data_IF_469626877770
#
_entry.id   IF_469626877770
#
_cell.length_a   1.000
_cell.length_b   1.000
_cell.length_c   1.000
_cell.angle_alpha   90.00
_cell.angle_beta   90.00
_cell.angle_gamma   90.00
#
_symmetry.space_group_name_H-M   'P 1'
#
loop_
_entity.id
_entity.type
_entity.pdbx_description
1 polymer ?
#
# COMPACT_ATOMS: atom_id res chain seq x y z
N UNK A 1 -31.19 -14.59 -6.67
CA UNK A 1 -30.19 -13.29 -6.19
C UNK A 1 -29.47 -13.68 -5.45
N UNK A 2 -28.11 -13.05 -4.98
CA UNK A 2 -27.25 -13.05 -3.45
C UNK A 2 -27.90 -12.58 -2.66
N UNK A 3 -29.20 -10.97 -2.54
CA UNK A 3 -29.44 -10.72 -1.75
C UNK A 3 -30.65 -11.89 -0.99
N UNK A 4 -31.50 -12.57 -2.17
CA UNK A 4 -32.59 -13.66 -1.75
C UNK A 4 -31.68 -14.95 -0.23
N UNK A 5 -30.06 -14.26 -0.66
CA UNK A 5 -29.61 -16.26 0.19
C UNK A 5 -29.09 -15.41 1.52
N UNK A 6 -29.34 -14.06 1.96
CA UNK A 6 -29.13 -13.11 3.02
C UNK A 6 -28.05 -12.48 2.88
N UNK A 7 -27.07 -12.52 2.08
CA UNK A 7 -25.83 -11.49 2.01
C UNK A 7 -25.99 -10.24 2.71
N UNK A 8 -25.53 -9.84 3.28
CA UNK A 8 -25.04 -8.53 4.31
C UNK A 8 -23.92 -7.58 3.20
N UNK A 9 -23.30 -7.94 2.63
CA UNK A 9 -22.60 -6.84 1.89
C UNK A 9 -21.94 -7.52 0.24
N UNK A 10 -21.51 -6.88 -0.67
CA UNK A 10 -21.03 -7.33 -1.68
C UNK A 10 -19.29 -6.38 -2.08
N UNK A 11 -18.58 -7.20 -2.31
CA UNK A 11 -17.42 -6.31 -3.01
C UNK A 11 -17.07 -6.99 -4.00
N UNK A 12 -17.14 -6.33 -4.97
CA UNK A 12 -16.84 -6.44 -6.60
C UNK A 12 -15.14 -5.76 -7.18
N UNK A 13 -14.87 -6.47 -7.53
CA UNK A 13 -13.12 -6.12 -7.98
C UNK A 13 -13.33 -5.42 -9.65
N UNK A 14 -13.10 -4.80 -10.21
CA UNK A 14 -13.06 -4.41 -11.33
C UNK A 14 -12.21 -4.71 -12.38
N UNK A 15 -11.94 -6.13 -12.17
CA UNK A 15 -11.52 -7.05 -13.38
C UNK A 15 -11.72 -8.06 -13.51
N UNK A 16 -11.99 -9.07 -14.50
CA UNK A 16 -12.33 -10.00 -14.71
C UNK A 16 -11.12 -11.20 -14.17
N UNK A 17 -11.12 -12.42 -13.72
CA UNK A 17 -10.11 -13.32 -13.22
C UNK A 17 -9.48 -13.73 -14.33
N UNK A 18 -9.74 -13.36 -15.74
CA UNK A 18 -8.90 -13.66 -17.17
C UNK A 18 -7.77 -12.78 -17.20
N UNK A 19 -8.38 -11.44 -16.99
CA UNK A 19 -7.29 -10.23 -16.67
C UNK A 19 -6.65 -10.30 -15.35
N UNK A 20 -6.41 -10.87 -14.31
CA UNK A 20 -5.81 -11.45 -13.31
C UNK A 20 -5.34 -9.63 -12.55
N UNK A 21 -4.22 -9.15 -13.25
CA UNK A 21 -3.91 -7.90 -12.99
C UNK A 21 -3.24 -7.51 -13.86
N UNK A 22 -3.50 -7.63 -15.43
CA UNK A 22 -3.15 -6.68 -16.44
C UNK A 22 -4.38 -5.80 -16.81
N UNK A 23 -4.16 -4.74 -17.68
CA UNK A 23 -4.46 -3.21 -17.60
C UNK A 23 -4.79 -2.35 -16.28
N UNK A 24 -6.14 -1.84 -16.56
CA UNK A 24 -6.80 -0.90 -15.78
C UNK A 24 -7.52 -1.76 -14.92
N UNK A 25 -8.16 -1.20 -13.85
CA UNK A 25 -9.52 -1.62 -13.51
C UNK A 25 -10.43 -0.94 -14.11
N UNK A 26 -11.73 -1.39 -14.18
CA UNK A 26 -12.65 -0.87 -14.98
C UNK A 26 -13.84 -0.70 -13.98
N UNK A 27 -14.68 0.27 -13.68
CA UNK A 27 -15.67 0.81 -12.74
C UNK A 27 -17.24 0.49 -13.01
N UNK A 28 -17.25 0.67 -13.94
CA UNK A 28 -18.65 0.80 -14.32
C UNK A 28 -19.29 -1.12 -14.65
N UNK A 29 -18.99 -1.65 -14.30
CA UNK A 29 -19.60 -3.61 -13.93
C UNK A 29 -19.66 -2.96 -12.52
N UNK A 30 -19.12 -1.92 -11.49
CA UNK A 30 -19.28 -2.14 -10.21
C UNK A 30 -20.28 -1.31 -10.09
N UNK A 31 -20.95 0.41 -10.67
CA UNK A 31 -21.54 0.95 -10.79
C UNK A 31 -22.75 0.41 -11.30
N UNK A 32 -22.87 -0.45 -11.95
CA UNK A 32 -24.30 -1.52 -12.35
C UNK A 32 -24.36 -2.39 -11.59
N UNK A 33 -23.19 -3.38 -11.00
CA UNK A 33 -23.94 -4.11 -9.73
C UNK A 33 -24.71 -3.21 -8.51
N UNK A 34 -23.99 -1.60 -8.30
CA UNK A 34 -24.69 -1.12 -7.17
C UNK A 34 -25.78 -0.51 -7.42
N UNK A 35 -26.05 -0.20 -8.76
CA UNK A 35 -27.62 -0.09 -9.12
C UNK A 35 -28.70 -1.17 -9.09
N UNK A 36 -28.06 -2.11 -9.10
CA UNK A 36 -28.79 -3.35 -8.90
C UNK A 36 -28.88 -3.77 -7.90
N UNK A 37 -28.22 -3.93 -6.64
CA UNK A 37 -28.89 -4.12 -5.37
C UNK A 37 -28.93 -3.15 -4.40
N UNK A 38 -29.42 -3.96 -3.38
CA UNK A 38 -29.78 -3.11 -1.93
C UNK A 38 -28.90 -2.76 -0.84
N UNK A 39 -28.15 -4.09 -0.48
CA UNK A 39 -26.98 -4.34 0.41
C UNK A 39 -25.77 -3.33 -0.23
N UNK A 40 -24.95 -2.83 0.86
CA UNK A 40 -23.77 -2.76 0.66
C UNK A 40 -22.82 -3.20 -0.36
N UNK A 41 -22.26 -2.31 -1.43
CA UNK A 41 -21.09 -2.99 -2.03
C UNK A 41 -19.92 -1.88 -2.03
N UNK A 42 -18.76 -2.70 -1.77
CA UNK A 42 -17.69 -2.27 -1.86
C UNK A 42 -17.11 -2.45 -2.86
N UNK A 43 -16.46 -1.50 -3.84
CA UNK A 43 -15.63 -1.28 -4.96
C UNK A 43 -13.91 -1.78 -4.49
N UNK A 44 -13.47 -2.76 -5.09
CA UNK A 44 -11.74 -3.17 -5.61
C UNK A 44 -11.58 -2.65 -6.72
N UNK A 45 -9.92 -2.76 -6.29
CA UNK A 45 -9.40 -2.10 -7.91
C UNK A 45 -8.95 -1.22 -8.19
N UNK A 46 -7.26 -0.91 -8.19
CA UNK A 46 -6.30 -0.15 -8.43
C UNK A 46 -6.72 1.30 -7.29
N UNK A 47 -7.04 1.00 -6.96
CA UNK A 47 -6.95 2.09 -5.26
C UNK A 47 -5.96 2.30 -4.89
N UNK A 48 -5.21 3.86 -5.38
CA UNK A 48 -3.99 3.60 -4.50
C UNK A 48 -3.18 5.13 -3.73
N UNK A 49 -4.48 5.97 -3.84
CA UNK A 49 -3.83 6.58 -3.70
C UNK A 49 -5.70 7.96 -3.13
N UNK A 50 -5.49 8.73 -2.12
CA UNK A 50 -6.70 9.80 -1.80
C UNK A 50 -7.84 10.09 -2.77
N UNK A 51 -6.91 10.58 -4.31
CA UNK A 51 -7.84 10.97 -4.98
C UNK A 51 -8.06 10.10 -5.71
N UNK A 52 -7.87 9.05 -6.05
CA UNK A 52 -8.30 7.79 -6.54
C UNK A 52 -9.56 6.86 -6.05
N UNK A 53 -9.39 7.26 -4.58
CA UNK A 53 -10.18 6.42 -4.13
C UNK A 53 -11.51 7.12 -4.22
N UNK A 54 -11.35 8.76 -3.86
CA UNK A 54 -12.83 9.52 -4.49
C UNK A 54 -13.16 9.40 -5.66
N UNK A 55 -12.15 9.54 -6.53
CA UNK A 55 -13.26 9.08 -7.82
C UNK A 55 -13.82 8.25 -7.96
N UNK A 56 -13.05 6.91 -7.85
CA UNK A 56 -13.77 5.71 -7.67
C UNK A 56 -14.96 5.61 -6.91
N UNK A 57 -14.92 6.06 -6.11
CA UNK A 57 -16.39 6.38 -4.87
C UNK A 57 -17.44 7.36 -5.97
N UNK A 58 -17.29 8.31 -6.84
CA UNK A 58 -18.01 9.10 -7.58
C UNK A 58 -18.21 8.39 -8.31
N UNK A 59 -17.35 7.66 -9.36
CA UNK A 59 -17.86 6.78 -10.40
C UNK A 59 -18.83 5.89 -10.04
N UNK A 60 -18.52 4.68 -9.16
CA UNK A 60 -19.81 3.83 -9.27
C UNK A 60 -20.52 4.11 -7.83
N UNK A 61 -20.80 4.74 -7.52
CA UNK A 61 -22.03 4.82 -6.01
C UNK A 61 -21.62 3.81 -5.34
N UNK A 62 -20.56 3.35 -4.61
CA UNK A 62 -20.11 2.33 -4.31
C UNK A 62 -20.07 3.14 -2.43
N UNK A 63 -20.24 1.95 -1.41
CA UNK A 63 -20.70 2.65 -0.10
C UNK A 63 -19.27 2.60 0.72
N UNK A 64 -18.23 1.80 0.29
CA UNK A 64 -16.92 1.54 0.52
C UNK A 64 -15.96 1.11 -0.27
N UNK A 65 -14.88 0.65 0.11
CA UNK A 65 -13.67 0.83 -0.67
C UNK A 65 -12.21 -0.41 -0.31
N UNK A 66 -12.06 -0.67 -1.09
CA UNK A 66 -10.89 -2.50 -0.81
C UNK A 66 -10.09 -1.82 -1.19
N UNK A 67 -9.00 -1.42 -0.66
CA UNK A 67 -7.48 -1.30 -0.90
C UNK A 67 -6.73 -2.62 -0.84
N UNK A 68 -5.95 -3.18 -2.28
CA UNK A 68 -5.06 -4.21 -1.84
C UNK A 68 -3.81 -3.80 -2.25
N UNK A 69 -3.02 -3.84 -3.28
CA UNK A 69 -1.65 -4.19 -3.18
C UNK A 69 -0.84 -2.74 -2.78
N UNK A 70 -1.59 -1.82 -2.67
CA UNK A 70 -1.36 0.33 -2.09
C UNK A 70 -1.18 0.03 -0.88
N UNK A 71 -1.63 -0.60 0.05
CA UNK A 71 -1.43 -1.13 1.80
C UNK A 71 -0.17 -1.62 1.59
N UNK A 72 0.31 -2.70 0.59
CA UNK A 72 1.48 -3.23 1.27
C UNK A 72 2.34 -2.55 1.16
N UNK A 73 3.16 -2.57 2.96
CA UNK A 73 4.05 -1.99 2.98
C UNK A 73 4.01 0.08 3.46
N UNK A 74 2.78 -0.09 3.05
CA UNK A 74 1.85 1.54 3.71
C UNK A 74 0.68 1.47 4.28
N UNK A 75 0.67 1.16 5.53
CA UNK A 75 -0.89 0.67 5.86
C UNK A 75 -1.43 1.91 6.55
N UNK A 76 -1.07 3.10 6.61
CA UNK A 76 -1.39 4.44 6.68
C UNK A 76 -2.10 4.74 5.62
N UNK A 77 -2.74 4.56 4.65
CA UNK A 77 -3.13 4.81 3.38
C UNK A 77 -4.35 4.80 3.74
N UNK A 78 -5.11 3.97 4.80
CA UNK A 78 -6.49 3.72 5.13
C UNK A 78 -6.56 5.18 5.71
N UNK A 79 -5.91 5.78 6.26
CA UNK A 79 -5.79 6.73 7.29
C UNK A 79 -5.54 8.37 6.26
N UNK A 80 -5.43 8.38 5.23
CA UNK A 80 -4.75 9.18 4.08
C UNK A 80 -6.11 9.19 3.50
N UNK A 81 -6.73 8.48 3.01
CA UNK A 81 -7.82 8.06 2.08
C UNK A 81 -8.89 8.86 3.08
N UNK A 82 -9.19 8.25 4.37
CA UNK A 82 -10.08 8.67 5.29
C UNK A 82 -9.88 10.36 5.34
N UNK A 83 -8.65 10.64 6.11
CA UNK A 83 -8.89 12.07 6.18
C UNK A 83 -9.17 12.84 4.98
N UNK A 84 -8.94 12.25 3.71
CA UNK A 84 -9.06 13.14 2.40
C UNK A 84 -10.12 13.30 2.01
N UNK A 85 -10.80 11.93 2.27
CA UNK A 85 -12.48 12.04 1.41
C UNK A 85 -13.15 13.11 2.61
N UNK A 86 -12.93 13.20 4.24
CA UNK A 86 -13.50 14.41 5.02
C UNK A 86 -12.91 15.48 5.00
N UNK A 87 -12.02 15.86 4.13
CA UNK A 87 -11.74 17.02 4.27
C UNK A 87 -11.32 17.58 2.97
N UNK A 88 -10.85 16.98 1.91
CA UNK A 88 -10.30 17.10 0.75
C UNK A 88 -8.78 17.38 0.92
N UNK A 89 -8.33 17.45 1.96
CA UNK A 89 -6.73 17.49 1.97
C UNK A 89 -5.83 16.46 2.52
N UNK A 90 -5.05 16.40 2.14
CA UNK A 90 -3.85 15.65 2.33
C UNK A 90 -2.84 15.54 3.69
N UNK A 91 -3.00 14.35 4.14
CA UNK A 91 -1.89 14.88 5.38
C UNK A 91 -0.59 14.60 5.02
N UNK A 92 0.29 15.01 5.92
CA UNK A 92 1.68 14.85 6.08
C UNK A 92 1.93 13.54 5.83
N UNK A 93 3.54 13.44 4.97
CA UNK A 93 3.91 12.17 5.15
C UNK A 93 4.13 12.02 6.42
N UNK A 94 4.03 10.20 6.62
CA UNK A 94 4.17 9.79 8.27
C UNK A 94 5.66 9.83 8.63
N UNK A 95 6.15 10.03 10.32
CA UNK A 95 7.38 10.21 10.46
C UNK A 95 7.68 8.54 10.70
N UNK A 96 9.16 8.95 9.99
CA UNK A 96 9.98 7.63 10.14
C UNK A 96 9.51 6.75 11.50
N UNK A 97 9.93 7.42 12.64
CA UNK A 97 9.54 7.01 14.01
C UNK A 97 7.85 6.27 14.28
N UNK A 98 7.41 6.68 13.40
CA UNK A 98 5.83 6.14 13.03
C UNK A 98 5.78 5.00 12.53
N UNK A 99 6.30 5.19 11.34
CA UNK A 99 6.65 3.45 10.53
C UNK A 99 7.28 2.49 11.28
N UNK A 100 8.87 2.96 11.80
CA UNK A 100 9.13 2.08 12.25
C UNK A 100 8.22 1.58 13.69
N UNK A 101 7.62 2.19 14.44
CA UNK A 101 6.65 1.43 15.72
C UNK A 101 5.64 0.36 14.70
N UNK A 102 5.19 1.04 13.69
CA UNK A 102 3.87 -0.07 13.00
C UNK A 102 4.82 -1.23 12.45
N UNK A 103 5.94 -0.78 11.65
CA UNK A 103 6.39 -2.69 11.02
C UNK A 103 7.07 -3.38 12.52
N UNK A 104 7.47 -2.80 13.77
CA UNK A 104 7.79 -3.40 14.72
C UNK A 104 6.99 -4.31 15.03
N UNK A 105 5.26 -3.16 15.16
CA UNK A 105 4.37 -4.57 16.02
C UNK A 105 3.77 -5.25 15.12
N UNK A 106 3.87 -4.78 13.78
CA UNK A 106 3.11 -5.54 12.54
C UNK A 106 4.31 -7.10 12.73
N UNK A 107 5.84 -6.98 13.16
CA UNK A 107 6.05 -8.14 13.17
C UNK A 107 6.32 -8.98 14.09
N UNK A 108 5.96 -8.27 15.33
CA UNK A 108 5.69 -9.21 16.72
C UNK A 108 4.52 -9.85 16.34
N UNK A 109 3.32 -9.16 15.46
CA UNK A 109 1.76 -9.94 15.99
C UNK A 109 2.43 -10.48 14.68
N UNK A 110 3.03 -11.06 13.66
CA UNK A 110 2.88 -12.03 12.10
C UNK A 110 4.09 -13.17 12.99
N UNK A 111 4.93 -13.01 13.78
CA UNK A 111 5.92 -14.15 14.27
C UNK A 111 5.04 -14.76 15.57
N UNK A 112 4.23 -13.93 16.31
CA UNK A 112 2.94 -14.88 17.30
C UNK A 112 2.14 -15.69 16.51
N UNK A 113 1.64 -15.19 15.06
CA UNK A 113 0.71 -15.91 14.34
C UNK A 113 1.34 -17.12 13.75
N UNK A 114 2.48 -16.97 13.04
CA UNK A 114 2.82 -18.02 12.34
C UNK A 114 4.34 -18.57 13.01
N UNK A 115 4.81 -18.32 13.95
CA UNK A 115 5.98 -19.28 15.00
C UNK A 115 6.99 -18.33 14.15
N UNK A 116 8.35 -19.19 14.98
CA UNK A 116 9.69 -18.97 14.43
C UNK A 116 9.66 -18.54 13.28
N UNK A 117 9.77 -19.96 12.99
CA UNK A 117 10.86 -20.61 11.53
C UNK A 117 9.56 -19.95 10.51
N UNK A 118 8.42 -20.03 10.50
CA UNK A 118 7.60 -19.76 9.34
C UNK A 118 7.27 -18.18 9.26
N UNK A 119 7.28 -17.43 10.39
CA UNK A 119 6.84 -15.99 10.55
C UNK A 119 8.55 -15.52 9.69
N UNK A 120 9.62 -15.62 10.65
CA UNK A 120 10.61 -15.06 9.79
C UNK A 120 10.70 -14.99 8.13
N UNK A 121 10.33 -16.42 7.56
CA UNK A 121 10.53 -16.41 6.16
C UNK A 121 9.52 -15.49 5.68
N UNK A 122 8.40 -15.72 5.90
CA UNK A 122 7.46 -15.00 5.45
C UNK A 122 7.33 -13.47 6.05
N UNK A 123 8.08 -12.97 6.73
CA UNK A 123 8.41 -11.72 7.18
C UNK A 123 9.11 -10.87 6.32
N UNK A 124 10.06 -11.98 5.54
CA UNK A 124 11.10 -11.20 4.38
C UNK A 124 10.31 -10.43 3.23
N UNK A 125 8.97 -10.28 2.79
CA UNK A 125 8.58 -9.74 1.86
C UNK A 125 7.52 -8.46 2.64
N UNK A 126 7.09 -8.81 3.95
CA UNK A 126 6.28 -7.70 4.65
C UNK A 126 7.66 -6.33 4.37
N UNK A 127 8.88 -6.82 5.49
CA UNK A 127 9.99 -5.57 5.52
C UNK A 127 10.17 -5.13 4.19
N UNK A 128 10.20 -6.10 3.31
CA UNK A 128 11.06 -6.20 1.58
C UNK A 128 9.83 -4.63 1.44
N UNK A 129 8.63 -4.21 1.28
CA UNK A 129 7.50 -3.86 0.80
C UNK A 129 7.62 -2.05 1.60
N UNK A 130 8.27 -2.10 3.19
CA UNK A 130 8.33 -0.99 4.16
C UNK A 130 9.19 -0.13 3.59
N UNK A 131 10.26 -1.41 3.16
CA UNK A 131 11.39 -0.04 3.03
C UNK A 131 11.61 -0.12 1.30
N UNK A 132 11.09 -0.10 0.31
CA UNK A 132 11.21 -0.60 -0.57
C UNK A 132 10.97 1.20 -0.95
N UNK A 133 12.30 1.27 -2.11
CA UNK A 133 12.57 2.80 -2.43
C UNK A 133 12.83 3.83 -1.23
N UNK A 134 13.21 3.19 -0.15
CA UNK A 134 13.93 4.14 1.00
C UNK A 134 15.19 3.86 0.68
N UNK A 135 15.82 5.26 0.80
CA UNK A 135 17.42 5.27 1.63
C UNK A 135 18.12 3.66 2.23
N UNK A 136 18.72 3.12 1.48
CA UNK A 136 19.54 1.56 1.79
C UNK A 136 18.74 0.81 2.44
N UNK A 137 17.14 0.45 1.99
CA UNK A 137 15.96 -0.06 2.12
C UNK A 137 16.49 -1.73 1.25
N UNK A 138 17.15 -1.76 0.19
CA UNK A 138 17.89 -2.38 -0.66
C UNK A 138 18.62 -3.31 0.06
N UNK A 139 19.78 -2.78 0.86
CA UNK A 139 20.77 -3.28 2.04
C UNK A 139 20.01 -4.34 2.83
N UNK A 140 19.20 -3.39 3.79
CA UNK A 140 18.57 -3.81 4.96
C UNK A 140 17.56 -5.48 4.00
N UNK A 141 16.71 -5.20 3.29
CA UNK A 141 16.04 -6.44 2.59
C UNK A 141 16.97 -7.69 2.06
N UNK A 142 17.97 -7.11 1.76
CA UNK A 142 19.07 -8.50 1.62
C UNK A 142 19.34 -9.06 2.77
N UNK A 143 19.87 -8.08 3.79
CA UNK A 143 20.35 -8.60 5.27
C UNK A 143 19.33 -9.48 5.67
N UNK A 144 18.29 -8.61 6.01
CA UNK A 144 17.25 -9.62 6.46
C UNK A 144 16.48 -10.98 5.65
N UNK A 145 17.04 -10.90 5.03
CA UNK A 145 16.61 -12.37 3.71
C UNK A 145 17.69 -13.38 4.52
N UNK A 146 18.84 -12.91 5.11
CA UNK A 146 20.07 -14.42 5.16
C UNK A 146 19.63 -14.39 6.89
N UNK A 147 18.59 -13.70 7.57
CA UNK A 147 18.65 -13.71 9.17
C UNK A 147 17.32 -15.33 9.15
N UNK A 148 17.39 -15.93 10.12
CA UNK A 148 16.44 -17.23 10.19
C UNK A 148 16.26 -17.30 11.98
N UNK A 149 16.81 -15.75 12.51
CA UNK A 149 15.62 -15.66 14.12
C UNK A 149 15.11 -14.12 14.08
N UNK A 150 13.79 -14.26 14.59
CA UNK A 150 13.10 -12.96 15.15
C UNK A 150 13.82 -11.85 15.40
N UNK A 151 14.60 -12.31 16.72
CA UNK A 151 15.05 -11.09 17.55
C UNK A 151 15.64 -10.50 16.47
N UNK A 152 16.95 -11.17 15.80
CA UNK A 152 17.97 -10.68 14.91
C UNK A 152 16.88 -9.71 13.70
N UNK A 153 15.95 -10.31 12.76
CA UNK A 153 15.13 -9.22 12.34
C UNK A 153 14.38 -8.02 12.68
N UNK A 154 13.79 -8.60 13.33
CA UNK A 154 13.64 -7.29 14.94
C UNK A 154 15.17 -6.30 14.91
N UNK A 155 15.71 -6.43 15.10
CA UNK A 155 16.92 -5.51 15.16
C UNK A 155 17.20 -4.91 14.41
N UNK A 156 17.58 -5.92 13.84
CA UNK A 156 18.16 -5.28 12.07
C UNK A 156 17.15 -3.75 11.30
N UNK A 157 15.74 -4.35 11.50
CA UNK A 157 14.68 -3.44 11.38
C UNK A 157 14.58 -2.25 12.19
N UNK A 158 14.61 -2.14 13.44
CA UNK A 158 14.86 -1.33 14.26
C UNK A 158 15.84 -0.37 14.04
N UNK A 159 17.34 -0.94 14.21
CA UNK A 159 18.55 -0.28 13.60
C UNK A 159 18.56 0.12 12.29
N UNK A 160 18.09 -0.02 11.10
CA UNK A 160 17.80 0.63 10.26
C UNK A 160 16.81 1.96 10.20
N UNK A 161 15.90 2.20 10.78
CA UNK A 161 14.85 2.77 10.96
C UNK A 161 15.47 3.78 12.23
N UNK A 162 16.19 3.90 13.18
CA UNK A 162 16.90 4.48 14.05
C UNK A 162 17.98 5.22 13.05
N UNK A 163 18.45 4.82 11.93
CA UNK A 163 19.43 5.65 11.46
C UNK A 163 18.73 6.55 10.35
N UNK A 164 17.54 5.89 9.55
CA UNK A 164 17.00 6.59 8.92
C UNK A 164 16.42 7.71 9.52
N UNK A 165 15.95 7.82 10.58
CA UNK A 165 15.28 9.15 11.66
C UNK A 165 16.32 10.18 11.80
N UNK A 166 17.61 9.92 11.78
CA UNK A 166 18.71 10.62 11.53
C UNK A 166 18.89 11.45 10.64
N UNK A 167 18.60 10.71 9.74
CA UNK A 167 18.62 11.51 7.75
C UNK A 167 17.31 12.05 7.51
N UNK A 168 15.96 11.90 7.69
CA UNK A 168 15.34 12.26 7.82
C UNK A 168 13.91 12.48 8.97
N UNK A 169 13.41 13.28 9.11
CA UNK A 169 12.07 13.13 9.84
C UNK A 169 10.85 12.01 9.59
N UNK A 170 10.31 12.71 8.04
CA UNK A 170 9.04 12.25 7.60
C UNK A 170 9.78 11.32 6.45
N UNK A 171 8.89 9.94 5.97
CA UNK A 171 8.92 9.49 4.75
C UNK A 171 8.90 10.22 3.40
N UNK A 172 9.40 10.23 2.54
CA UNK A 172 8.98 11.23 1.28
C UNK A 172 7.65 10.92 1.10
N UNK A 173 7.29 12.19 0.42
CA UNK A 173 5.58 12.26 -0.11
C UNK A 173 5.54 11.57 -1.43
N UNK A 174 4.26 10.58 -1.27
CA UNK A 174 4.35 9.94 -2.43
C UNK A 174 5.12 9.05 -2.87
N UNK A 175 4.54 7.78 -3.08
CA UNK A 175 4.47 6.81 -4.01
C UNK A 175 3.97 6.19 -4.62
N UNK A 176 3.89 6.60 -5.95
CA UNK A 176 2.67 5.86 -6.87
C UNK A 176 3.17 4.16 -6.89
N UNK A 177 1.88 3.58 -6.77
CA UNK A 177 2.23 2.47 -6.78
C UNK A 177 2.59 1.87 -7.98
N UNK A 178 3.56 1.28 -8.06
CA UNK A 178 4.27 1.16 -9.32
C UNK A 178 3.75 0.07 -10.07
N UNK A 179 3.11 -0.22 -11.08
CA UNK A 179 2.49 -1.40 -11.74
C UNK A 179 4.15 -2.18 -12.06
N UNK A 180 3.52 -3.39 -12.20
CA UNK A 180 4.94 -4.53 -12.14
C UNK A 180 5.73 -4.12 -13.54
N UNK A 181 6.60 -3.83 -14.22
CA UNK A 181 7.36 -3.58 -14.71
C UNK A 181 7.43 -2.01 -14.85
N UNK A 182 7.38 -1.37 -14.00
CA UNK A 182 8.04 -0.07 -14.76
C UNK A 182 9.39 0.35 -14.10
N UNK A 183 10.22 0.49 -14.98
CA UNK A 183 11.83 1.13 -14.46
C UNK A 183 11.95 2.27 -13.52
N UNK A 184 13.12 2.13 -12.02
CA UNK A 184 12.42 3.70 -11.45
C UNK A 184 13.48 4.50 -12.22
N UNK A 185 12.50 6.01 -12.22
CA UNK A 185 13.26 6.63 -12.86
C UNK A 185 14.37 7.52 -12.02
N UNK A 186 15.61 7.27 -12.26
CA UNK A 186 16.66 7.66 -11.87
C UNK A 186 17.05 9.30 -11.15
N UNK A 187 17.52 9.34 -10.64
CA UNK A 187 17.75 11.32 -9.90
C UNK A 187 17.96 12.03 -11.21
N UNK A 188 18.83 11.07 -12.05
CA UNK A 188 19.59 11.72 -13.64
C UNK A 188 18.78 12.11 -14.32
N UNK A 189 17.68 11.54 -14.99
CA UNK A 189 16.66 11.81 -15.77
C UNK A 189 15.66 12.95 -15.40
N UNK A 190 15.35 13.04 -13.71
CA UNK A 190 14.28 14.26 -13.19
C UNK A 190 14.48 15.56 -13.24
N UNK A 191 16.70 15.65 -12.94
CA UNK A 191 17.41 16.76 -13.66
C UNK A 191 17.71 17.53 -14.96
N UNK A 192 17.40 16.51 -15.68
CA UNK A 192 17.57 16.70 -16.80
C UNK A 192 16.56 17.54 -17.64
N UNK A 193 15.25 16.96 -17.13
CA UNK A 193 13.38 17.78 -17.61
C UNK A 193 13.40 18.59 -16.77
N UNK A 194 13.89 19.28 -16.21
CA UNK A 194 14.21 20.52 -14.79
C UNK A 194 15.18 21.17 -15.94
N UNK A 195 15.85 20.99 -16.31
CA UNK A 195 17.24 22.02 -16.89
C UNK A 195 16.57 22.06 -18.59
N UNK A 196 15.96 21.27 -19.50
CA UNK A 196 15.28 21.67 -20.44
C UNK A 196 14.06 22.58 -20.61
N UNK A 197 13.38 22.83 -20.12
CA UNK A 197 12.19 23.33 -19.93
C UNK A 197 12.22 24.90 -19.66
N UNK A 198 13.32 25.10 -19.62
CA UNK A 198 14.06 26.50 -19.37
C UNK A 198 14.67 27.40 -20.49
N UNK A 199 14.72 27.27 -21.83
CA UNK A 199 14.93 28.22 -22.75
C UNK A 199 14.07 28.26 -23.75
#
# INVERSE_FOLDING_TARGET
>A
CFEDIGIQMLTVHGRTREQGYRGQAEYDTIAAVKAAVRVPVVANGDIDSPEKARAVLAATGADALMVGRAAQGRPWIFRDIAHYLATGQHLAPPLVEEVRGLLLEHLDDHYRLYGSATGVRSARKHIGWYVRDLPGGDALRRHTNTLDDCAAQTQAVNDYFLRLGQQMERLPQGRPATAPGATPLTLEKTLQAVFEGAT
#
